data_IF_891671204426
#
_entry.id   IF_891671204426
#
_cell.length_a   1.000
_cell.length_b   1.000
_cell.length_c   1.000
_cell.angle_alpha   90.00
_cell.angle_beta   90.00
_cell.angle_gamma   90.00
#
_symmetry.space_group_name_H-M   'P 1'
#
loop_
_entity.id
_entity.type
_entity.pdbx_description
1 polymer ?
#
# COMPACT_ATOMS: atom_id res chain seq x y z
N UNK A 1 -0.30 1.12 12.33
CA UNK A 1 -1.06 0.25 11.37
C UNK A 1 -0.90 0.71 9.81
N UNK A 2 -1.51 0.44 9.18
CA UNK A 2 -1.05 1.22 7.43
C UNK A 2 -2.14 1.15 7.16
N UNK A 3 -2.39 2.26 6.36
CA UNK A 3 -3.63 3.16 5.11
C UNK A 3 -3.49 2.45 3.63
N UNK A 4 -2.72 1.53 3.48
CA UNK A 4 -2.83 1.38 1.87
C UNK A 4 -4.23 1.16 1.25
N UNK A 5 -4.95 0.48 2.39
CA UNK A 5 -6.65 0.10 1.71
C UNK A 5 -6.96 1.50 1.67
N UNK A 6 -7.09 2.20 2.46
CA UNK A 6 -7.93 3.78 2.23
C UNK A 6 -7.39 4.47 0.78
N UNK A 7 -5.80 4.45 1.00
CA UNK A 7 -5.17 5.26 -0.34
C UNK A 7 -5.59 4.64 -1.44
N UNK A 8 -5.92 3.38 -0.98
CA UNK A 8 -6.05 2.85 -3.03
C UNK A 8 -7.72 2.74 -3.30
N UNK A 9 -8.52 2.72 -2.03
CA UNK A 9 -10.11 3.27 -2.35
C UNK A 9 -10.17 4.88 -2.62
N UNK A 10 -9.63 5.71 -1.93
CA UNK A 10 -9.35 7.20 -2.53
C UNK A 10 -9.15 7.18 -3.72
N UNK A 11 -8.68 6.49 -4.20
CA UNK A 11 -7.92 6.99 -5.61
C UNK A 11 -8.87 5.85 -6.52
N UNK A 12 -9.43 4.96 -6.49
CA UNK A 12 -10.25 4.43 -6.94
C UNK A 12 -9.46 3.04 -8.25
N UNK A 13 -7.97 2.63 -7.16
CA UNK A 13 -7.02 1.87 -7.84
C UNK A 13 -7.39 0.54 -7.62
N UNK A 14 -7.06 -0.63 -8.40
CA UNK A 14 -7.35 -1.58 -8.09
C UNK A 14 -5.98 -2.49 -7.22
N UNK A 15 -5.95 -3.69 -6.50
CA UNK A 15 -5.17 -4.28 -5.66
C UNK A 15 -3.95 -4.71 -6.66
N UNK A 16 -4.87 -5.28 -7.95
CA UNK A 16 -4.38 -6.19 -8.65
C UNK A 16 -3.45 -5.04 -9.63
N UNK A 17 -3.90 -4.43 -9.83
CA UNK A 17 -2.80 -3.25 -10.64
C UNK A 17 -1.98 -2.87 -10.17
N UNK A 18 -2.05 -2.61 -8.58
CA UNK A 18 -0.51 -2.23 -7.77
C UNK A 18 0.05 -3.27 -7.18
N UNK A 19 -0.47 -4.55 -7.51
CA UNK A 19 -0.13 -5.87 -7.40
C UNK A 19 0.98 -5.96 -8.50
N UNK A 20 0.66 -5.53 -9.77
CA UNK A 20 1.36 -5.49 -11.14
C UNK A 20 2.77 -4.47 -11.11
N UNK A 21 1.97 -3.28 -10.84
CA UNK A 21 3.45 -2.34 -10.52
C UNK A 21 4.51 -2.69 -9.16
N UNK A 22 4.19 -3.05 -8.21
CA UNK A 22 5.35 -3.86 -7.40
C UNK A 22 6.16 -5.15 -7.73
N UNK A 23 5.67 -5.58 -8.50
CA UNK A 23 6.00 -7.02 -9.31
C UNK A 23 5.76 -8.21 -8.31
N UNK A 24 4.58 -7.80 -7.27
CA UNK A 24 4.41 -9.05 -6.64
C UNK A 24 3.46 -9.53 -6.76
N UNK A 25 3.03 -11.27 -6.16
CA UNK A 25 1.83 -11.46 -6.23
C UNK A 25 0.42 -10.97 -5.23
N UNK A 26 -0.26 -10.96 -5.99
CA UNK A 26 -1.41 -10.51 -5.61
C UNK A 26 -1.88 -10.67 -4.00
N UNK A 27 -1.62 -12.06 -3.28
CA UNK A 27 -1.76 -12.51 -2.20
C UNK A 27 -0.60 -11.73 -1.23
N UNK A 28 0.12 -11.12 -1.74
CA UNK A 28 1.44 -10.34 -0.63
C UNK A 28 0.27 -8.98 -0.72
N UNK A 29 0.17 -8.40 -1.60
CA UNK A 29 -0.35 -6.70 -1.70
C UNK A 29 -1.63 -6.72 -0.92
N UNK A 30 -2.36 -8.26 -0.90
CA UNK A 30 -3.76 -8.35 0.17
C UNK A 30 -3.20 -8.63 0.98
N UNK A 31 -2.49 -8.99 1.76
CA UNK A 31 -1.91 -9.40 3.22
C UNK A 31 -1.63 -8.10 3.29
N UNK A 32 -0.88 -6.92 2.55
CA UNK A 32 -0.51 -5.71 3.03
C UNK A 32 -1.35 -4.56 3.39
N UNK A 33 -2.41 -4.99 2.53
CA UNK A 33 -4.10 -4.07 2.42
C UNK A 33 -4.78 -4.38 3.28
N UNK A 34 -4.99 -5.36 3.78
CA UNK A 34 -5.75 -6.01 5.09
C UNK A 34 -5.00 -5.99 6.45
N UNK A 35 -3.51 -5.32 5.94
CA UNK A 35 -2.55 -5.29 7.55
C UNK A 35 -2.83 -6.55 8.32
N UNK A 36 -2.56 -8.19 7.34
CA UNK A 36 -2.46 -9.23 7.89
C UNK A 36 -0.61 -9.27 8.37
N UNK A 37 0.15 -8.66 6.93
CA UNK A 37 1.33 -8.03 6.88
C UNK A 37 1.92 -6.77 6.67
N UNK A 38 2.71 -6.55 7.46
CA UNK A 38 3.32 -4.92 7.05
C UNK A 38 4.21 -4.96 6.27
N UNK A 39 4.27 -4.09 5.10
CA UNK A 39 5.15 -3.80 3.98
C UNK A 39 6.43 -3.49 4.83
N UNK A 40 7.55 -3.33 4.50
CA UNK A 40 9.23 -3.44 4.90
C UNK A 40 8.69 -1.92 4.20
N UNK A 41 9.79 -1.29 5.08
CA UNK A 41 9.78 0.51 4.80
C UNK A 41 10.06 0.57 3.18
N UNK A 42 11.32 -0.31 2.58
CA UNK A 42 11.15 -0.26 1.33
C UNK A 42 10.25 -0.14 0.17
N UNK A 43 9.56 -1.31 0.78
CA UNK A 43 8.58 -1.71 0.01
C UNK A 43 7.24 -0.69 0.14
N UNK A 44 7.40 0.05 1.08
CA UNK A 44 6.14 1.05 1.72
C UNK A 44 6.34 2.40 1.10
N UNK A 45 7.96 2.77 0.53
CA UNK A 45 8.15 3.64 -0.24
C UNK A 45 8.07 3.81 -1.66
N UNK A 46 8.18 2.23 -2.30
CA UNK A 46 7.89 2.14 -3.44
C UNK A 46 6.49 1.91 -3.87
N UNK A 47 5.24 1.50 -2.81
CA UNK A 47 3.87 1.97 -3.08
C UNK A 47 3.38 3.08 -2.76
N UNK A 48 4.53 4.00 -2.12
CA UNK A 48 4.09 5.79 -1.95
C UNK A 48 4.79 6.37 -3.29
N UNK A 49 5.31 6.20 -4.31
CA UNK A 49 6.12 6.14 -5.11
C UNK A 49 4.83 5.90 -6.69
N UNK A 50 4.67 4.62 -6.51
CA UNK A 50 3.68 4.29 -7.10
C UNK A 50 2.22 4.92 -7.39
N UNK A 51 2.21 4.78 -6.50
CA UNK A 51 0.64 5.67 -6.16
C UNK A 51 0.23 7.47 -6.07
N UNK A 52 1.75 7.80 -6.08
CA UNK A 52 1.71 9.08 -5.72
C UNK A 52 1.57 9.94 -4.62
N UNK A 53 1.83 9.62 -3.93
CA UNK A 53 1.44 10.03 -2.32
C UNK A 53 2.85 10.18 -1.58
N UNK A 54 2.81 10.63 -0.45
CA UNK A 54 3.78 10.49 0.90
C UNK A 54 3.93 9.33 1.55
N UNK A 55 5.08 9.07 1.76
CA UNK A 55 5.07 7.61 2.72
C UNK A 55 4.44 7.81 4.30
N UNK A 56 4.10 8.92 4.64
CA UNK A 56 3.40 9.07 5.83
C UNK A 56 2.00 9.47 5.57
N UNK A 57 1.19 8.99 4.54
CA UNK A 57 0.13 9.23 4.41
C UNK A 57 -0.71 7.49 4.68
N UNK A 58 0.38 6.68 3.75
CA UNK A 58 0.07 5.29 4.08
C UNK A 58 0.18 4.75 5.04
N UNK A 59 0.57 5.78 6.61
CA UNK A 59 0.88 5.12 7.69
C UNK A 59 -0.47 5.89 9.05
N UNK A 60 -0.94 4.85 9.50
CA UNK A 60 -1.92 5.94 10.54
C UNK A 60 -1.14 6.27 11.85
N UNK A 61 -1.03 7.82 11.90
CA UNK A 61 -0.90 8.74 12.67
C UNK A 61 -0.75 8.34 13.93
N UNK A 62 -0.59 8.37 14.86
CA UNK A 62 -1.09 8.18 16.44
C UNK A 62 -1.02 9.20 16.90
N UNK A 63 -1.90 9.92 17.93
CA UNK A 63 -2.30 10.87 18.24
C UNK A 63 -1.24 11.17 19.65
#
# INVERSE_FOLDING_TARGET
MNRIKEVLEEKGIKQTWLAEKLGKSFSIVNAYVCNRRQPSLETLFQIAEILGVDAGELIFKHK
#
